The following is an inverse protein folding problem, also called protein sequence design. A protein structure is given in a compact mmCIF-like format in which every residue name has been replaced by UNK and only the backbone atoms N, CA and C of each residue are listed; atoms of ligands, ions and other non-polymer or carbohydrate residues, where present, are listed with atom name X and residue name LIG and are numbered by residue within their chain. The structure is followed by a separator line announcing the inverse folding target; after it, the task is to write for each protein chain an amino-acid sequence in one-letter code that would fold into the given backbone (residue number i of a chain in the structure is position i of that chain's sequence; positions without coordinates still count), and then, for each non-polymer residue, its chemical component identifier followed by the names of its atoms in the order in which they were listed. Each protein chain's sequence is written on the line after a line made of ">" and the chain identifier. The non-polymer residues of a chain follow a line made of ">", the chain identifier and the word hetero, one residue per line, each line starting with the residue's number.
data_IF_932603569615
#
_entry.id   IF_932603569615
#
_cell.length_a   1.000
_cell.length_b   1.000
_cell.length_c   1.000
_cell.angle_alpha   90.00
_cell.angle_beta   90.00
_cell.angle_gamma   90.00
#
_symmetry.space_group_name_H-M   'P 1'
#
loop_
_entity.id
_entity.type
_entity.pdbx_description
1 polymer ?
#
# COMPACT_ATOMS: atom_id res chain seq x y z
N UNK A 1 33.64 -69.00 29.36
CA UNK A 1 32.51 -68.97 28.79
C UNK A 1 31.62 -67.38 28.66
N UNK A 2 32.16 -66.92 29.78
CA UNK A 2 31.83 -65.71 30.27
C UNK A 2 32.52 -63.81 29.68
N UNK A 3 33.81 -64.42 29.13
CA UNK A 3 34.16 -63.23 28.52
C UNK A 3 34.07 -63.23 26.69
N UNK A 4 33.95 -64.61 26.17
CA UNK A 4 33.56 -64.58 25.23
C UNK A 4 32.32 -64.00 25.01
N UNK A 5 31.09 -64.04 25.80
CA UNK A 5 29.54 -63.23 25.29
C UNK A 5 29.77 -61.86 25.58
N UNK A 6 30.59 -61.43 26.21
CA UNK A 6 31.32 -60.15 26.78
C UNK A 6 31.94 -59.36 25.45
N UNK A 7 32.54 -59.87 24.74
CA UNK A 7 33.15 -59.46 23.54
C UNK A 7 32.37 -59.05 22.56
N UNK A 8 31.46 -60.35 22.21
CA UNK A 8 30.35 -60.02 21.24
C UNK A 8 29.41 -59.24 21.49
N UNK A 9 28.88 -58.51 22.71
CA UNK A 9 28.11 -57.85 23.12
C UNK A 9 28.98 -56.32 22.83
N UNK A 10 30.04 -56.18 22.74
CA UNK A 10 30.34 -54.98 22.80
C UNK A 10 31.00 -54.82 21.73
N UNK A 11 31.51 -55.45 20.71
CA UNK A 11 31.65 -55.26 19.30
C UNK A 11 29.84 -55.23 18.48
N UNK A 12 29.08 -55.51 18.94
CA UNK A 12 27.64 -55.33 18.94
C UNK A 12 27.36 -53.91 19.13
N UNK A 13 27.26 -53.22 20.43
CA UNK A 13 26.93 -52.01 20.56
C UNK A 13 28.64 -50.96 20.04
N UNK A 14 29.49 -51.51 19.84
CA UNK A 14 30.20 -50.02 18.93
C UNK A 14 29.68 -50.29 17.48
N UNK A 15 29.09 -51.85 16.71
CA UNK A 15 28.85 -51.47 15.29
C UNK A 15 27.21 -50.79 15.35
N UNK A 16 26.22 -50.66 16.30
CA UNK A 16 25.38 -50.02 16.47
C UNK A 16 25.96 -48.49 16.81
N UNK A 17 26.63 -47.98 17.39
CA UNK A 17 26.86 -46.62 17.64
C UNK A 17 27.25 -46.59 15.65
N UNK A 18 28.19 -46.90 15.29
CA UNK A 18 28.26 -46.61 13.85
C UNK A 18 27.03 -46.51 12.85
N UNK A 19 26.54 -47.03 13.01
CA UNK A 19 24.77 -46.91 12.25
C UNK A 19 24.21 -45.48 12.35
N UNK A 20 24.43 -45.03 13.61
CA UNK A 20 23.25 -43.52 13.84
C UNK A 20 24.50 -42.06 13.76
N UNK A 21 25.45 -42.55 12.89
CA UNK A 21 26.28 -41.14 12.50
C UNK A 21 26.02 -40.90 10.97
N UNK A 22 25.24 -41.32 10.40
CA UNK A 22 25.19 -41.51 8.66
C UNK A 22 24.20 -40.67 8.27
N UNK A 23 23.32 -39.77 9.12
CA UNK A 23 22.10 -38.62 8.36
C UNK A 23 22.07 -37.73 9.48
N UNK A 24 23.21 -36.54 9.38
CA UNK A 24 23.74 -35.33 9.19
C UNK A 24 23.21 -35.06 7.98
N UNK A 25 22.46 -34.29 7.33
CA UNK A 25 22.53 -33.93 6.35
C UNK A 25 23.24 -32.54 6.61
N UNK A 26 24.32 -32.53 6.29
CA UNK A 26 25.20 -31.21 5.88
C UNK A 26 23.98 -29.84 5.58
N UNK A 27 23.44 -29.29 6.55
CA UNK A 27 23.08 -27.87 6.52
C UNK A 27 23.79 -27.37 5.40
N UNK A 28 23.05 -27.46 3.91
CA UNK A 28 24.25 -26.15 3.20
C UNK A 28 23.93 -24.66 3.77
N UNK A 29 25.31 -24.34 3.55
CA UNK A 29 25.41 -23.01 4.00
C UNK A 29 24.44 -22.03 3.32
N UNK A 30 23.00 -21.75 4.30
CA UNK A 30 22.43 -20.50 3.44
C UNK A 30 23.47 -19.06 3.38
N UNK A 31 22.94 -19.31 1.62
CA UNK A 31 23.70 -18.31 1.30
C UNK A 31 22.67 -17.10 1.57
N UNK A 32 23.26 -15.43 2.22
CA UNK A 32 22.57 -14.56 2.45
C UNK A 32 22.12 -13.91 1.07
N UNK A 33 22.63 -14.21 0.10
CA UNK A 33 22.38 -13.53 -1.18
C UNK A 33 21.16 -14.37 -1.89
N UNK A 34 20.38 -13.02 -2.21
CA UNK A 34 19.12 -13.59 -2.57
C UNK A 34 19.01 -12.83 -4.01
N UNK A 35 18.20 -13.38 -5.04
CA UNK A 35 18.21 -12.90 -6.37
C UNK A 35 17.39 -11.84 -6.50
N UNK A 36 17.68 -10.48 -7.48
CA UNK A 36 16.99 -9.23 -7.04
C UNK A 36 15.44 -10.07 -7.63
N UNK A 37 15.22 -11.02 -8.77
CA UNK A 37 14.18 -11.48 -9.42
C UNK A 37 14.62 -13.04 -9.21
N UNK A 38 13.25 -13.69 -9.39
CA UNK A 38 13.15 -15.37 -9.45
C UNK A 38 12.09 -15.19 -10.90
N UNK A 39 12.64 -15.83 -12.19
CA UNK A 39 11.94 -16.19 -13.44
C UNK A 39 10.88 -17.41 -13.11
N UNK A 40 9.95 -16.42 -13.63
CA UNK A 40 8.57 -17.90 -13.53
C UNK A 40 8.12 -18.26 -15.27
N UNK A 41 8.45 -17.49 -16.47
CA UNK A 41 8.53 -17.77 -17.70
C UNK A 41 9.47 -16.73 -18.80
N UNK A 42 10.04 -17.22 -19.33
CA UNK A 42 11.08 -16.65 -20.04
C UNK A 42 11.23 -17.19 -21.50
N UNK A 43 10.06 -16.71 -22.18
CA UNK A 43 10.19 -16.83 -23.39
C UNK A 43 11.19 -16.17 -24.20
N UNK A 44 10.76 -15.03 -24.84
CA UNK A 44 11.67 -13.99 -25.08
C UNK A 44 11.24 -12.71 -24.34
N UNK A 45 12.46 -11.53 -24.89
CA UNK A 45 12.35 -10.61 -24.18
C UNK A 45 10.80 -9.73 -23.83
N UNK A 46 9.92 -9.79 -24.82
CA UNK A 46 8.81 -9.31 -24.88
C UNK A 46 7.77 -10.41 -24.11
N UNK A 47 8.16 -11.44 -23.74
CA UNK A 47 7.28 -12.73 -23.12
C UNK A 47 7.91 -12.97 -22.16
N UNK A 48 8.04 -12.42 -20.74
CA UNK A 48 8.68 -12.66 -19.44
C UNK A 48 8.00 -11.67 -18.50
N UNK A 49 7.51 -13.19 -17.21
CA UNK A 49 7.34 -13.17 -16.40
C UNK A 49 8.08 -13.52 -15.21
N UNK A 50 8.31 -12.69 -13.86
CA UNK A 50 9.08 -12.63 -13.10
C UNK A 50 8.58 -12.93 -11.89
N UNK A 51 8.99 -13.06 -10.56
CA UNK A 51 8.74 -12.89 -8.99
C UNK A 51 9.86 -12.20 -8.75
N UNK A 52 9.45 -10.87 -7.84
CA UNK A 52 10.37 -9.87 -7.22
C UNK A 52 10.66 -10.19 -5.98
N UNK A 53 9.58 -10.95 -5.10
CA UNK A 53 9.44 -11.51 -3.95
C UNK A 53 9.76 -12.95 -3.32
N UNK A 54 10.28 -13.71 -2.12
CA UNK A 54 10.20 -14.40 -2.20
C UNK A 54 9.26 -15.59 -1.87
N UNK A 55 8.09 -15.13 -1.61
CA UNK A 55 6.96 -15.94 -2.03
C UNK A 55 6.01 -15.42 -2.84
N UNK A 56 5.57 -16.10 -4.16
CA UNK A 56 4.69 -15.87 -5.65
C UNK A 56 3.58 -14.98 -4.96
N UNK A 57 3.24 -14.91 -4.54
CA UNK A 57 1.77 -13.73 -4.01
C UNK A 57 2.07 -12.81 -3.02
N UNK A 58 3.35 -12.22 -2.90
CA UNK A 58 3.30 -11.30 -2.03
C UNK A 58 3.47 -9.76 -2.98
N UNK A 59 3.89 -9.99 -4.31
CA UNK A 59 3.75 -9.46 -5.14
C UNK A 59 3.34 -9.53 -6.36
N UNK A 60 2.58 -8.58 -7.19
CA UNK A 60 2.44 -8.54 -8.29
C UNK A 60 3.32 -9.60 -9.39
N UNK A 61 2.96 -10.53 -10.30
CA UNK A 61 4.28 -11.14 -11.48
C UNK A 61 4.56 -9.60 -12.19
N UNK A 62 5.83 -9.55 -12.59
CA UNK A 62 5.88 -8.70 -13.31
C UNK A 62 6.96 -8.68 -14.68
N UNK A 63 6.80 -8.30 -15.34
CA UNK A 63 7.88 -8.22 -17.18
C UNK A 63 9.24 -7.54 -16.21
N UNK A 64 10.46 -8.13 -16.66
CA UNK A 64 11.67 -7.77 -16.61
C UNK A 64 12.02 -6.50 -16.57
N UNK A 65 11.19 -5.37 -17.16
CA UNK A 65 11.25 -3.90 -17.52
C UNK A 65 10.84 -3.59 -16.02
N UNK A 66 9.93 -4.04 -15.09
CA UNK A 66 9.62 -3.42 -14.32
C UNK A 66 7.99 -3.74 -13.75
N UNK A 67 7.33 -4.16 -15.16
CA UNK A 67 5.61 -3.33 -15.48
C UNK A 67 5.21 -4.51 -15.06
N UNK A 68 4.08 -4.44 -13.75
CA UNK A 68 2.87 -5.30 -13.72
C UNK A 68 2.30 -6.43 -14.37
N UNK A 69 2.49 -7.60 -14.53
CA UNK A 69 1.81 -8.67 -15.37
C UNK A 69 0.17 -9.27 -14.32
N UNK A 70 -0.94 -9.05 -15.48
CA UNK A 70 -2.17 -9.59 -14.74
C UNK A 70 -1.92 -10.86 -14.80
N UNK A 71 -1.50 -11.54 -13.78
CA UNK A 71 -1.46 -12.92 -13.60
C UNK A 71 -1.01 -13.17 -12.39
N UNK A 72 -2.11 -14.43 -12.47
CA UNK A 72 -2.34 -14.97 -11.34
C UNK A 72 -2.41 -16.16 -11.09
N UNK A 73 -2.18 -16.84 -10.02
CA UNK A 73 -2.24 -18.34 -9.95
C UNK A 73 -3.22 -18.56 -8.72
N UNK A 74 -3.85 -19.40 -9.06
CA UNK A 74 -4.81 -20.08 -8.02
C UNK A 74 -5.12 -21.32 -7.95
N UNK A 75 -5.83 -21.92 -7.33
CA UNK A 75 -5.84 -23.60 -6.86
C UNK A 75 -6.84 -23.54 -6.16
N UNK A 76 -7.93 -24.27 -6.77
CA UNK A 76 -9.36 -24.58 -5.87
C UNK A 76 -9.32 -26.31 -5.05
N UNK A 77 -9.86 -25.97 -3.86
CA UNK A 77 -9.17 -27.07 -2.69
C UNK A 77 -10.50 -27.27 -2.34
N UNK A 78 -11.62 -28.10 -2.34
CA UNK A 78 -12.44 -28.64 -1.53
C UNK A 78 -13.76 -27.46 -1.70
N UNK A 79 -13.79 -26.94 -2.98
CA UNK A 79 -14.66 -25.74 -3.45
C UNK A 79 -14.31 -24.45 -2.40
N UNK A 80 -12.92 -24.45 -2.18
CA UNK A 80 -12.32 -22.61 -1.68
C UNK A 80 -10.66 -22.89 -2.74
N UNK A 81 -11.10 -21.30 -2.98
CA UNK A 81 -10.08 -20.77 -3.90
C UNK A 81 -8.68 -20.01 -2.67
N UNK A 82 -7.52 -20.47 -3.38
CA UNK A 82 -6.26 -20.34 -2.65
C UNK A 82 -5.36 -19.59 -3.80
N UNK A 83 -5.41 -18.44 -3.79
CA UNK A 83 -4.02 -17.45 -4.47
C UNK A 83 -2.76 -18.07 -3.75
N UNK A 84 -1.74 -18.50 -4.87
CA UNK A 84 -0.47 -18.90 -4.75
C UNK A 84 0.32 -18.12 -5.54
N UNK A 85 0.39 -17.31 -6.48
CA UNK A 85 0.77 -16.78 -7.39
C UNK A 85 0.10 -15.19 -7.73
N UNK A 86 0.98 -14.29 -8.07
CA UNK A 86 0.53 -12.71 -8.47
C UNK A 86 -0.35 -12.07 -6.87
N UNK A 87 -0.32 -10.80 -7.36
CA UNK A 87 -1.09 -10.04 -6.85
C UNK A 87 -2.39 -9.26 -7.44
N UNK A 88 -3.26 -9.61 -6.97
CA UNK A 88 -4.87 -9.09 -8.02
C UNK A 88 -4.75 -7.39 -8.45
N UNK A 89 -5.00 -7.07 -9.57
CA UNK A 89 -4.67 -5.30 -9.38
C UNK A 89 -6.56 -5.68 -9.55
N UNK A 90 -7.03 -5.50 -8.48
CA UNK A 90 -8.26 -5.18 -8.45
C UNK A 90 -9.02 -3.74 -8.54
N UNK A 91 -10.17 -3.72 -10.09
CA UNK A 91 -10.34 -2.51 -10.00
C UNK A 91 -11.44 -1.67 -9.08
N UNK A 92 -10.54 -0.41 -9.01
CA UNK A 92 -10.87 0.93 -8.22
C UNK A 92 -11.85 1.30 -8.80
N UNK A 93 -13.01 1.93 -8.38
CA UNK A 93 -13.89 2.39 -8.67
C UNK A 93 -13.79 3.86 -7.85
N UNK A 94 -14.17 5.09 -8.49
CA UNK A 94 -14.56 5.99 -7.38
C UNK A 94 -15.71 6.17 -6.94
N UNK A 95 -15.35 6.75 -5.26
CA UNK A 95 -16.29 6.59 -4.35
C UNK A 95 -17.07 8.13 -4.51
N UNK A 96 -15.95 8.93 -4.92
CA UNK A 96 -16.10 10.33 -4.93
C UNK A 96 -15.20 11.41 -5.93
N UNK A 97 -15.45 11.84 -6.91
CA UNK A 97 -15.43 12.36 -7.99
C UNK A 97 -14.00 12.71 -8.46
N UNK A 98 -13.21 12.55 -9.01
CA UNK A 98 -11.76 12.46 -9.32
C UNK A 98 -11.28 13.22 -9.88
N UNK A 99 -10.29 14.37 -9.14
CA UNK A 99 -9.79 15.29 -9.51
C UNK A 99 -8.50 15.36 -10.86
N UNK A 100 -8.59 14.28 -11.18
CA UNK A 100 -8.40 13.37 -12.59
C UNK A 100 -8.91 13.45 -14.39
N UNK A 101 -10.47 13.47 -13.75
CA UNK A 101 -11.39 13.48 -14.62
C UNK A 101 -12.45 15.07 -14.21
N UNK A 102 -12.80 15.29 -12.75
CA UNK A 102 -13.46 16.29 -13.03
C UNK A 102 -12.49 17.29 -11.72
N UNK A 103 -12.09 18.59 -11.94
CA UNK A 103 -11.71 19.06 -10.62
C UNK A 103 -12.45 19.05 -9.56
N UNK A 104 -12.11 18.56 -8.49
CA UNK A 104 -13.69 18.90 -6.96
C UNK A 104 -12.98 20.09 -6.46
N UNK A 105 -14.61 21.05 -6.25
CA UNK A 105 -14.00 21.87 -5.44
C UNK A 105 -14.30 21.54 -3.38
N UNK A 106 -12.75 22.25 -3.00
CA UNK A 106 -13.02 22.41 -1.55
C UNK A 106 -12.81 23.91 -0.83
N UNK A 107 -12.66 23.58 0.55
CA UNK A 107 -12.16 24.88 1.46
C UNK A 107 -10.56 25.01 1.34
N UNK A 108 -9.86 25.46 1.01
CA UNK A 108 -8.61 26.01 1.54
C UNK A 108 -8.14 27.27 2.23
N UNK A 109 -7.14 27.28 3.50
CA UNK A 109 -6.50 28.16 3.83
C UNK A 109 -4.95 28.31 3.86
N UNK A 110 -4.38 29.39 3.95
CA UNK A 110 -3.07 29.49 3.98
C UNK A 110 -2.43 30.00 5.00
N UNK A 111 -3.43 30.04 6.32
CA UNK A 111 -3.44 30.53 7.80
C UNK A 111 -3.50 29.09 8.70
N UNK A 112 -2.49 29.15 9.21
CA UNK A 112 -2.81 27.71 10.62
C UNK A 112 -4.19 28.02 10.67
N UNK A 113 -5.02 26.83 11.23
CA UNK A 113 -6.56 26.86 11.47
C UNK A 113 -6.71 26.35 12.99
N UNK A 114 -7.51 26.73 13.25
CA UNK A 114 -8.00 26.24 14.80
C UNK A 114 -8.02 24.67 14.78
N UNK A 115 -7.59 24.21 16.45
CA UNK A 115 -7.72 22.65 16.11
C UNK A 115 -9.52 22.29 15.60
N UNK A 116 -8.98 20.96 15.23
CA UNK A 116 -10.25 20.29 14.63
C UNK A 116 -10.68 20.45 13.31
N UNK A 117 -9.96 21.20 12.98
CA UNK A 117 -10.11 21.59 11.32
C UNK A 117 -10.17 20.57 10.28
N UNK A 118 -10.13 19.18 10.93
CA UNK A 118 -9.96 18.12 10.13
C UNK A 118 -11.23 17.10 10.53
N UNK A 119 -12.17 17.75 11.27
CA UNK A 119 -13.56 17.20 12.08
C UNK A 119 -14.67 17.35 11.30
N UNK A 120 -15.72 16.78 10.77
CA UNK A 120 -16.87 17.10 10.01
C UNK A 120 -17.61 17.99 10.81
N UNK A 121 -17.16 18.40 12.03
CA UNK A 121 -18.68 19.60 12.32
C UNK A 121 -17.82 21.02 12.42
N UNK A 122 -16.75 20.76 11.76
CA UNK A 122 -15.72 22.21 11.75
C UNK A 122 -16.35 22.79 10.70
N UNK A 123 -16.58 24.43 10.87
CA UNK A 123 -16.93 25.15 10.02
C UNK A 123 -15.78 26.21 9.42
N UNK A 124 -15.40 25.97 7.80
CA UNK A 124 -14.51 26.92 7.50
C UNK A 124 -14.89 27.85 6.77
N UNK A 125 -15.44 28.79 8.13
CA UNK A 125 -16.06 30.13 7.65
C UNK A 125 -14.28 31.32 7.65
N UNK A 126 -14.64 31.81 6.12
CA UNK A 126 -13.15 32.88 6.39
C UNK A 126 -12.02 31.74 5.49
N UNK A 127 -12.53 30.59 4.43
CA UNK A 127 -11.70 29.77 3.86
C UNK A 127 -11.79 29.97 2.48
N UNK A 128 -10.96 30.11 1.40
CA UNK A 128 -11.39 29.99 0.56
C UNK A 128 -11.81 28.74 -0.34
N UNK A 129 -12.65 29.21 -1.26
CA UNK A 129 -12.72 27.84 -2.08
C UNK A 129 -11.99 27.74 -3.48
N UNK A 130 -11.51 26.46 -3.80
CA UNK A 130 -10.34 26.45 -4.92
C UNK A 130 -10.81 24.82 -5.57
N UNK A 131 -10.23 24.70 -6.42
CA UNK A 131 -10.28 23.82 -7.16
C UNK A 131 -9.18 22.63 -7.30
N UNK A 132 -9.54 21.37 -6.98
CA UNK A 132 -8.29 20.67 -7.05
C UNK A 132 -7.68 20.19 -8.07
N UNK A 133 -6.69 20.11 -8.52
CA UNK A 133 -5.47 19.71 -7.65
C UNK A 133 -4.95 20.92 -7.18
N UNK A 134 -4.18 21.17 -6.03
CA UNK A 134 -3.21 22.43 -5.24
C UNK A 134 -2.01 22.30 -5.77
N UNK A 135 -1.12 23.35 -6.01
CA UNK A 135 0.06 23.38 -6.46
C UNK A 135 0.83 24.86 -6.35
N UNK A 136 1.96 24.64 -6.42
CA UNK A 136 2.73 25.94 -6.56
C UNK A 136 2.78 26.44 -8.05
N UNK A 137 3.24 27.05 -8.70
CA UNK A 137 3.44 27.68 -10.30
C UNK A 137 3.50 26.41 -11.13
N UNK A 138 4.81 25.80 -10.51
CA UNK A 138 5.45 25.64 -11.55
C UNK A 138 5.04 23.86 -11.52
N UNK A 139 3.91 23.74 -11.02
CA UNK A 139 3.24 22.13 -10.84
C UNK A 139 2.56 22.15 -12.61
N UNK A 140 2.37 20.78 -12.98
CA UNK A 140 1.10 20.81 -13.95
C UNK A 140 -0.20 20.64 -13.44
N UNK A 141 -1.33 20.60 -14.06
CA UNK A 141 -2.65 20.15 -13.79
C UNK A 141 -2.99 20.57 -12.64
N UNK A 142 -2.86 22.07 -12.38
CA UNK A 142 -2.92 22.95 -11.01
C UNK A 142 -5.00 23.23 -11.58
N UNK A 143 -5.61 23.22 -10.57
CA UNK A 143 -7.08 23.93 -9.97
C UNK A 143 -6.97 25.34 -9.56
N UNK A 144 -5.57 25.23 -8.50
CA UNK A 144 -5.91 26.02 -7.57
C UNK A 144 -4.25 26.71 -6.94
N UNK A 145 -3.70 27.80 -7.40
CA UNK A 145 -2.41 27.78 -7.22
C UNK A 145 -2.29 28.26 -5.54
N UNK A 146 -1.12 27.94 -4.91
CA UNK A 146 -0.92 28.28 -3.63
C UNK A 146 1.06 28.79 -3.81
N UNK A 147 1.06 29.71 -3.40
CA UNK A 147 2.55 29.88 -3.20
C UNK A 147 3.20 30.47 -1.94
N UNK A 148 2.80 29.53 -0.67
CA UNK A 148 3.07 30.22 1.00
C UNK A 148 3.69 28.73 1.25
N UNK A 149 4.13 28.34 2.25
CA UNK A 149 4.82 27.16 2.72
C UNK A 149 4.14 26.12 3.29
N UNK A 150 3.07 26.66 3.46
CA UNK A 150 1.84 25.79 4.12
C UNK A 150 0.11 25.96 3.54
N UNK A 151 -0.46 24.99 3.30
CA UNK A 151 -1.73 25.05 2.29
C UNK A 151 -2.49 23.60 3.73
N UNK A 152 -3.54 24.13 3.88
CA UNK A 152 -4.95 23.34 4.67
C UNK A 152 -5.94 23.16 3.61
N UNK A 153 -6.36 21.94 3.07
CA UNK A 153 -7.20 21.75 2.16
C UNK A 153 -8.56 21.21 2.87
N UNK A 154 -9.85 20.91 2.53
CA UNK A 154 -10.77 20.53 3.12
C UNK A 154 -12.18 20.63 2.28
N UNK A 155 -12.33 19.23 1.80
CA UNK A 155 -12.82 18.43 0.67
C UNK A 155 -14.82 18.03 2.19
N UNK A 156 -15.56 18.80 1.78
CA UNK A 156 -16.84 17.54 2.13
C UNK A 156 -17.31 17.33 0.70
N UNK A 157 -17.64 15.93 1.13
CA UNK A 157 -18.27 15.08 0.20
C UNK A 157 -19.26 14.40 0.72
N UNK A 158 -21.07 13.78 -0.01
CA UNK A 158 -21.66 12.96 0.48
C UNK A 158 -21.79 11.64 0.21
N UNK A 159 -22.14 10.61 1.03
CA UNK A 159 -21.93 9.25 0.48
C UNK A 159 -23.11 8.82 0.44
N UNK A 160 -23.87 7.96 -0.24
CA UNK A 160 -25.35 7.33 -0.45
C UNK A 160 -25.31 6.04 -0.08
N UNK A 161 -24.14 5.16 0.51
CA UNK A 161 -24.56 3.68 0.29
C UNK A 161 -23.62 3.84 1.99
N UNK A 162 -23.27 2.71 2.35
CA UNK A 162 -22.39 2.19 3.75
C UNK A 162 -21.43 1.25 2.69
N UNK A 163 -20.30 2.02 3.45
CA UNK A 163 -18.76 1.38 3.10
C UNK A 163 -17.94 0.13 3.97
N UNK A 164 -19.17 -0.32 4.87
CA UNK A 164 -18.88 -0.99 6.20
C UNK A 164 -17.87 -2.21 5.45
N UNK A 165 -18.58 -2.63 4.32
CA UNK A 165 -18.39 -3.97 4.09
C UNK A 165 -17.29 -3.92 2.28
N UNK A 166 -16.98 -2.71 2.19
CA UNK A 166 -16.45 -2.37 0.86
C UNK A 166 -14.87 -2.04 1.17
N UNK A 167 -14.12 -2.40 0.32
CA UNK A 167 -12.51 -2.16 0.49
C UNK A 167 -12.67 -1.09 -0.33
N UNK A 168 -12.07 0.34 0.86
CA UNK A 168 -11.94 1.48 0.49
C UNK A 168 -10.78 2.36 0.41
N UNK A 169 -10.11 2.56 -0.68
CA UNK A 169 -8.75 3.19 -1.22
C UNK A 169 -8.78 4.83 -1.62
N UNK A 170 -7.53 5.31 -0.66
CA UNK A 170 -7.14 6.56 -1.38
C UNK A 170 -5.70 6.75 -2.18
N UNK A 171 -5.93 7.52 -2.54
CA UNK A 171 -4.96 7.83 -3.92
C UNK A 171 -4.77 8.97 -3.70
N UNK A 172 -3.46 9.23 -3.20
CA UNK A 172 -2.86 10.88 -3.34
C UNK A 172 -1.99 10.90 -3.64
N UNK A 173 -1.16 11.85 -4.32
CA UNK A 173 -0.04 12.86 -4.83
C UNK A 173 0.40 13.82 -3.84
N UNK A 174 1.64 14.42 -3.14
CA UNK A 174 2.03 15.32 -2.18
C UNK A 174 3.50 15.61 -2.71
N UNK A 175 3.73 16.58 -2.11
CA UNK A 175 5.18 17.34 -2.48
C UNK A 175 4.96 18.86 -1.49
N UNK A 176 6.07 19.03 0.11
CA UNK A 176 6.87 18.06 0.64
C UNK A 176 6.10 17.18 1.76
N UNK A 177 6.00 17.73 3.07
CA UNK A 177 5.54 17.18 3.96
C UNK A 177 3.85 16.93 4.27
N UNK A 178 2.96 15.79 4.44
CA UNK A 178 2.03 15.39 4.43
C UNK A 178 1.12 15.12 5.28
N UNK A 179 -0.20 15.12 5.95
CA UNK A 179 -0.88 14.68 6.71
C UNK A 179 -2.13 14.97 5.92
N UNK A 180 -2.78 13.26 6.40
CA UNK A 180 -4.36 13.36 5.58
C UNK A 180 -5.27 12.71 6.48
N UNK A 181 -6.78 13.33 6.45
CA UNK A 181 -7.59 13.22 7.34
C UNK A 181 -8.69 12.74 7.01
N UNK A 182 -9.58 11.89 7.25
CA UNK A 182 -11.03 11.28 7.12
C UNK A 182 -12.04 11.47 7.84
N UNK A 183 -12.39 12.20 8.15
CA UNK A 183 -13.48 12.98 9.77
C UNK A 183 -12.97 12.78 10.63
N UNK A 184 -11.26 13.35 10.55
CA UNK A 184 -11.28 13.82 11.98
C UNK A 184 -9.93 12.72 12.37
N UNK A 185 -9.98 11.37 11.23
CA UNK A 185 -8.93 10.33 12.33
C UNK A 185 -7.93 10.43 10.75
N UNK A 186 -6.51 10.33 11.07
CA UNK A 186 -5.76 10.76 10.68
C UNK A 186 -5.30 8.97 9.57
N UNK A 187 -4.98 9.16 8.53
CA UNK A 187 -4.77 8.46 7.77
C UNK A 187 -3.39 8.24 6.90
N UNK A 188 -3.08 9.33 6.37
CA UNK A 188 -1.06 9.41 6.54
C UNK A 188 -1.02 10.55 7.08
N UNK A 189 0.59 10.53 7.39
CA UNK A 189 1.61 11.45 8.18
C UNK A 189 2.94 10.70 7.06
N UNK A 190 3.51 11.88 6.40
CA UNK A 190 4.50 11.56 5.93
C UNK A 190 5.82 13.08 6.61
N UNK A 191 6.71 12.35 5.97
CA UNK A 191 7.71 13.16 6.57
C UNK A 191 8.20 14.44 4.98
N UNK A 192 9.35 15.18 5.43
CA UNK A 192 10.44 15.85 3.96
C UNK A 192 10.16 14.48 2.67
N UNK A 193 9.39 13.98 1.64
CA UNK A 193 9.39 13.28 1.05
C UNK A 193 8.47 13.90 -0.18
N UNK A 194 8.20 13.46 -1.46
CA UNK A 194 7.54 13.98 -1.97
C UNK A 194 7.07 12.09 -3.22
N UNK A 195 5.43 12.06 -3.31
CA UNK A 195 4.69 11.02 -3.50
C UNK A 195 3.96 11.39 -4.66
N UNK A 196 4.27 10.14 -5.79
CA UNK A 196 3.11 10.27 -6.75
C UNK A 196 2.19 9.17 -6.98
N UNK A 197 0.95 9.04 -7.23
CA UNK A 197 -0.18 8.21 -7.07
C UNK A 197 0.04 6.90 -6.37
N UNK A 198 -0.10 7.56 -4.88
CA UNK A 198 -0.02 6.56 -3.87
C UNK A 198 -1.48 5.95 -3.58
N UNK A 199 -1.52 5.00 -3.67
CA UNK A 199 -2.64 4.32 -2.82
C UNK A 199 -2.87 3.37 -2.05
N UNK A 200 -2.97 3.73 -0.93
CA UNK A 200 -3.50 2.95 0.45
C UNK A 200 -4.51 2.52 1.27
N UNK A 201 -4.74 1.74 0.87
CA UNK A 201 -6.29 1.27 1.93
C UNK A 201 -6.37 1.51 3.22
N UNK A 202 -7.86 1.95 3.12
CA UNK A 202 -8.54 2.39 4.71
C UNK A 202 -8.48 1.34 5.83
N UNK A 203 -7.70 1.70 6.64
CA UNK A 203 -8.24 0.80 7.86
C UNK A 203 -9.31 1.11 8.16
N UNK A 204 -10.30 -0.59 9.30
CA UNK A 204 -11.72 -0.65 9.31
C UNK A 204 -11.75 0.54 10.06
N UNK A 205 -10.79 1.33 11.92
CA UNK A 205 -11.02 2.07 12.27
C UNK A 205 -11.39 3.40 11.50
N UNK A 206 -10.66 3.96 10.27
CA UNK A 206 -11.67 4.96 9.54
C UNK A 206 -12.67 4.78 9.01
N UNK A 207 -12.47 2.99 8.30
CA UNK A 207 -13.86 3.11 7.22
C UNK A 207 -15.56 3.14 8.06
N UNK A 208 -14.90 3.16 9.42
CA UNK A 208 -15.95 3.19 10.49
C UNK A 208 -16.30 4.17 10.97
N UNK A 209 -15.87 5.67 10.43
CA UNK A 209 -16.30 6.80 10.42
C UNK A 209 -16.99 6.96 9.05
N UNK A 210 -16.64 6.73 7.82
CA UNK A 210 -17.62 6.63 6.87
C UNK A 210 -18.81 6.32 6.50
N UNK A 211 -20.03 7.27 6.48
CA UNK A 211 -21.21 7.14 7.18
C UNK A 211 -22.01 7.81 5.81
N UNK A 212 -23.22 7.27 5.26
CA UNK A 212 -24.36 8.34 4.51
C UNK A 212 -24.41 9.62 4.57
N UNK A 213 -24.86 10.36 4.29
CA UNK A 213 -24.39 11.62 4.62
C UNK A 213 -23.34 12.28 4.53
N UNK A 214 -23.06 13.30 5.22
CA UNK A 214 -21.61 14.44 4.87
C UNK A 214 -20.53 13.77 5.32
N UNK A 215 -19.68 13.53 5.00
CA UNK A 215 -18.26 13.17 5.26
C UNK A 215 -17.18 14.28 4.86
N UNK A 216 -16.31 14.10 5.10
CA UNK A 216 -14.43 15.17 5.01
C UNK A 216 -13.45 14.58 4.84
N UNK A 217 -12.84 14.92 3.41
CA UNK A 217 -11.75 14.25 3.32
C UNK A 217 -10.64 15.97 4.06
N UNK A 218 -10.00 15.81 4.27
CA UNK A 218 -9.17 17.49 5.40
C UNK A 218 -7.43 16.79 4.99
N UNK A 219 -6.69 17.50 4.63
CA UNK A 219 -5.06 17.61 4.10
C UNK A 219 -4.35 18.62 4.47
N UNK A 220 -3.20 18.57 5.07
CA UNK A 220 -2.20 19.70 5.08
C UNK A 220 -1.34 19.61 4.61
N UNK A 221 -0.41 20.20 3.69
CA UNK A 221 0.78 20.34 3.19
C UNK A 221 1.56 20.96 3.21
N UNK A 222 2.80 20.87 3.54
CA UNK A 222 4.19 21.50 3.35
C UNK A 222 5.03 21.84 2.62
N UNK A 223 5.11 23.00 2.23
CA UNK A 223 6.28 22.92 0.94
C UNK A 223 7.46 23.70 1.74
N UNK A 224 8.61 22.97 1.09
CA UNK A 224 9.98 23.34 2.11
C UNK A 224 10.74 23.84 0.93
N UNK A 225 11.04 23.67 -0.06
CA UNK A 225 12.02 23.40 -1.64
C UNK A 225 11.30 23.25 -3.05
N UNK A 226 11.12 23.62 -3.62
CA UNK A 226 11.02 23.83 -5.05
C UNK A 226 9.13 23.55 -4.93
N UNK A 227 8.87 22.71 -5.79
CA UNK A 227 7.24 22.34 -6.17
C UNK A 227 6.59 21.60 -4.99
N UNK A 228 5.51 22.63 -4.75
CA UNK A 228 4.66 22.02 -3.84
C UNK A 228 3.39 21.72 -4.74
N UNK A 229 2.89 20.52 -3.75
CA UNK A 229 1.44 19.77 -4.60
C UNK A 229 1.09 18.90 -3.77
N UNK A 230 -0.44 19.12 -3.64
CA UNK A 230 -1.84 18.33 -2.92
C UNK A 230 -2.66 17.60 -3.86
N UNK A 231 -2.83 16.18 -4.29
CA UNK A 231 -3.55 15.67 -4.79
C UNK A 231 -4.49 14.79 -3.93
N UNK A 232 -5.87 14.59 -4.00
CA UNK A 232 -6.40 13.41 -3.54
C UNK A 232 -8.04 12.86 -4.04
N UNK A 233 -7.64 11.41 -3.96
CA UNK A 233 -9.28 10.72 -4.54
C UNK A 233 -9.08 9.70 -3.69
N UNK A 234 -10.63 9.18 -3.59
CA UNK A 234 -11.03 8.13 -2.86
C UNK A 234 -11.60 7.40 -3.84
N UNK A 235 -10.99 5.95 -3.54
CA UNK A 235 -11.45 4.90 -4.74
C UNK A 235 -12.17 3.74 -3.76
N UNK A 236 -12.99 2.96 -4.43
CA UNK A 236 -13.37 1.76 -3.92
C UNK A 236 -13.30 0.38 -4.57
N UNK A 237 -12.93 -0.81 -3.98
CA UNK A 237 -13.71 -2.15 -4.59
C UNK A 237 -14.82 -2.77 -4.45
N UNK A 238 -15.84 -3.27 -5.38
CA UNK A 238 -16.46 -4.06 -4.89
C UNK A 238 -16.48 -5.81 -4.79
#
# INVERSE_FOLDING_TARGET
>A
MIEMKMRKLLYLVLGASCLLTACTEAEKPKSDLRAPAYPLVTIDPYTSAWSTTDNLYDSPVKHWTGKNHPLIGVVRVDGKSYRFMGKENLPLYPIVDMASVEAWEGNYTLKEPKKGWEKVDFNPKGWTKGKAAFGTPEMLFLGTEWTTKDIWVRREFDLNQDLSDADVFLKYSHDDTFELYINGKQVVKTGYEWHNNVVAELKDEVKKTLKPGKNVIAAYCKNKTGGGYVRIVCEGAR
#
